data_IF_330677534015
#
_entry.id   IF_330677534015
#
_cell.length_a   1.000
_cell.length_b   1.000
_cell.length_c   1.000
_cell.angle_alpha   90.00
_cell.angle_beta   90.00
_cell.angle_gamma   90.00
#
_symmetry.space_group_name_H-M   'P 1'
#
loop_
_entity.id
_entity.type
_entity.pdbx_description
1 polymer ?
#
# COMPACT_ATOMS: atom_id res chain seq x y z
N UNK A 1 43.12 46.96 -30.35
CA UNK A 1 41.95 46.37 -30.75
C UNK A 1 41.20 45.96 -29.52
N UNK A 2 40.30 46.26 -29.43
CA UNK A 2 38.96 45.45 -27.87
C UNK A 2 38.01 44.58 -28.59
N UNK A 3 38.30 43.78 -27.89
CA UNK A 3 36.88 42.77 -28.26
C UNK A 3 36.32 42.88 -27.08
N UNK A 4 34.65 42.98 -28.59
CA UNK A 4 33.23 43.19 -27.27
C UNK A 4 32.59 41.93 -27.20
N UNK A 5 32.51 41.95 -25.94
CA UNK A 5 31.64 40.88 -25.78
C UNK A 5 29.62 40.53 -26.25
N UNK A 6 29.60 39.73 -26.35
CA UNK A 6 27.99 38.93 -26.56
C UNK A 6 27.42 38.24 -26.02
N UNK A 7 27.53 38.11 -24.69
CA UNK A 7 26.77 37.37 -23.94
C UNK A 7 24.79 38.13 -23.38
N UNK A 8 24.40 37.43 -23.89
CA UNK A 8 23.02 37.27 -23.88
C UNK A 8 22.27 37.85 -25.25
N UNK A 9 21.67 36.12 -24.71
CA UNK A 9 20.84 35.79 -26.17
C UNK A 9 19.51 34.54 -25.97
N UNK A 10 19.46 33.68 -24.61
CA UNK A 10 19.24 32.00 -24.70
C UNK A 10 18.45 32.43 -23.00
N UNK A 11 18.02 33.24 -23.04
CA UNK A 11 17.25 32.98 -22.08
C UNK A 11 15.48 33.66 -22.02
N UNK A 12 15.06 33.14 -23.09
CA UNK A 12 13.37 33.70 -23.57
C UNK A 12 12.32 32.36 -23.96
N UNK A 13 13.18 30.73 -23.96
CA UNK A 13 12.57 29.79 -24.53
C UNK A 13 11.87 29.14 -23.92
N UNK A 14 12.69 29.13 -22.70
CA UNK A 14 12.30 27.95 -21.07
C UNK A 14 11.03 28.42 -20.49
N UNK A 15 10.45 30.20 -20.87
CA UNK A 15 9.11 29.84 -19.93
C UNK A 15 7.36 29.51 -20.30
N UNK A 16 7.81 29.22 -21.36
CA UNK A 16 6.71 28.62 -21.81
C UNK A 16 6.44 27.32 -21.53
N UNK A 17 7.60 26.24 -21.70
CA UNK A 17 7.13 25.21 -21.72
C UNK A 17 6.71 25.19 -19.86
N UNK A 18 7.42 25.62 -18.88
CA UNK A 18 7.40 25.00 -17.91
C UNK A 18 5.80 26.01 -17.36
N UNK A 19 4.83 27.02 -17.83
CA UNK A 19 3.89 26.87 -17.50
C UNK A 19 3.11 25.92 -18.29
N UNK A 20 2.80 25.08 -19.13
CA UNK A 20 2.21 23.78 -19.70
C UNK A 20 2.75 22.58 -19.17
N UNK A 21 3.68 22.63 -18.57
CA UNK A 21 3.66 21.67 -17.30
C UNK A 21 3.41 21.66 -16.24
N UNK A 22 3.13 22.81 -15.45
CA UNK A 22 2.48 22.74 -14.39
C UNK A 22 1.27 22.88 -14.25
N UNK A 23 0.40 23.10 -15.35
CA UNK A 23 -1.14 23.02 -15.38
C UNK A 23 -1.58 21.70 -15.34
N UNK A 24 -0.40 20.49 -15.98
CA UNK A 24 -1.09 19.04 -15.70
C UNK A 24 -1.07 18.24 -14.33
N UNK A 25 -0.46 18.88 -13.57
CA UNK A 25 -0.55 18.44 -12.28
C UNK A 25 -1.83 18.00 -11.59
N UNK A 26 -2.66 19.30 -11.80
CA UNK A 26 -4.12 19.04 -11.15
C UNK A 26 -5.28 18.76 -11.76
N UNK A 27 -4.46 17.70 -12.44
CA UNK A 27 -5.95 16.64 -12.89
C UNK A 27 -5.83 15.53 -11.98
N UNK A 28 -7.35 15.68 -10.87
CA UNK A 28 -7.24 14.58 -10.34
C UNK A 28 -7.27 13.12 -11.06
N UNK A 29 -6.50 12.40 -11.19
CA UNK A 29 -6.77 11.43 -12.08
C UNK A 29 -7.44 10.83 -11.02
N UNK A 30 -8.87 10.21 -11.74
CA UNK A 30 -9.98 9.58 -10.99
C UNK A 30 -8.97 8.43 -11.08
N UNK A 31 -8.48 7.86 -9.51
CA UNK A 31 -8.46 6.74 -9.35
C UNK A 31 -9.73 5.59 -9.14
N UNK A 32 -10.49 5.52 -10.31
CA UNK A 32 -11.23 4.18 -10.37
C UNK A 32 -10.34 3.17 -10.10
N UNK A 33 -11.01 3.02 -8.46
CA UNK A 33 -10.71 1.57 -8.21
C UNK A 33 -11.86 0.94 -9.30
N UNK A 34 -11.54 0.57 -10.09
CA UNK A 34 -12.58 -0.54 -11.09
C UNK A 34 -12.86 -1.14 -9.98
N UNK A 35 -13.65 -1.64 -9.51
CA UNK A 35 -14.22 -2.31 -8.71
C UNK A 35 -14.37 -3.43 -9.95
N UNK A 36 -13.38 -4.46 -9.74
CA UNK A 36 -13.78 -5.74 -10.68
C UNK A 36 -15.14 -6.27 -10.88
N UNK A 37 -15.97 -5.81 -12.37
CA UNK A 37 -17.01 -6.31 -12.57
C UNK A 37 -17.59 -7.50 -11.91
N UNK A 38 -18.42 -7.42 -11.03
CA UNK A 38 -18.77 -8.35 -10.26
C UNK A 38 -19.04 -9.58 -11.20
N UNK A 39 -18.41 -10.72 -11.19
CA UNK A 39 -18.28 -11.70 -12.20
C UNK A 39 -19.89 -11.78 -12.16
N UNK A 40 -20.51 -11.64 -13.40
CA UNK A 40 -22.06 -12.28 -13.50
C UNK A 40 -22.23 -13.79 -12.51
N UNK A 41 -23.07 -14.14 -12.27
CA UNK A 41 -23.79 -15.30 -11.33
C UNK A 41 -23.15 -16.49 -12.64
N UNK A 42 -21.66 -16.90 -11.86
CA UNK A 42 -21.73 -18.19 -13.17
C UNK A 42 -22.82 -18.79 -12.37
N UNK A 43 -23.77 -19.14 -14.27
CA UNK A 43 -25.23 -20.09 -13.58
C UNK A 43 -25.19 -21.57 -13.19
N UNK A 44 -24.66 -22.00 -12.09
CA UNK A 44 -24.93 -22.63 -11.24
C UNK A 44 -26.26 -22.19 -10.29
N UNK A 45 -26.96 -23.36 -10.72
CA UNK A 45 -28.71 -23.15 -9.97
C UNK A 45 -27.93 -23.38 -8.67
N UNK A 46 -28.08 -22.24 -7.93
CA UNK A 46 -27.91 -22.30 -6.55
C UNK A 46 -29.41 -22.78 -5.81
N UNK A 47 -29.36 -24.34 -5.11
CA UNK A 47 -30.63 -24.54 -4.81
C UNK A 47 -30.65 -24.16 -3.49
N UNK A 48 -31.87 -23.68 -4.01
CA UNK A 48 -32.26 -22.61 -2.58
C UNK A 48 -32.54 -23.19 -1.39
N UNK A 49 -32.04 -23.70 -0.49
CA UNK A 49 -32.19 -24.47 0.54
C UNK A 49 -33.52 -23.41 1.31
N UNK A 50 -34.55 -23.62 1.59
CA UNK A 50 -35.89 -23.53 2.68
C UNK A 50 -35.11 -22.74 3.80
N UNK A 51 -34.82 -21.03 4.13
CA UNK A 51 -34.67 -20.34 4.73
C UNK A 51 -35.71 -20.68 5.86
N UNK A 52 -35.14 -21.49 7.15
CA UNK A 52 -35.72 -20.93 8.30
C UNK A 52 -36.87 -19.50 8.59
N UNK A 53 -37.95 -19.36 8.81
CA UNK A 53 -38.73 -18.09 9.52
C UNK A 53 -37.32 -17.16 9.82
N UNK A 54 -36.95 -15.92 9.42
CA UNK A 54 -36.15 -15.28 10.05
C UNK A 54 -36.16 -14.31 9.79
N UNK A 55 -34.82 -13.19 10.50
CA UNK A 55 -34.39 -11.96 9.30
C UNK A 55 -33.72 -11.94 8.30
N UNK A 56 -34.08 -10.92 7.54
CA UNK A 56 -33.03 -11.23 6.37
C UNK A 56 -31.62 -11.05 6.62
N UNK A 57 -30.69 -11.67 5.73
CA UNK A 57 -29.59 -11.52 6.35
C UNK A 57 -28.85 -10.09 6.32
N UNK A 58 -29.38 -9.18 5.47
CA UNK A 58 -28.80 -7.48 5.53
C UNK A 58 -29.85 -6.79 7.03
N UNK A 59 -30.68 -7.46 7.49
CA UNK A 59 -30.97 -7.40 8.75
C UNK A 59 -29.94 -7.76 9.90
N UNK A 60 -29.71 -8.85 10.06
CA UNK A 60 -28.72 -8.98 10.70
C UNK A 60 -27.41 -8.15 10.39
N UNK A 61 -26.87 -8.52 9.27
CA UNK A 61 -25.61 -7.27 8.88
C UNK A 61 -25.54 -6.35 9.50
N UNK A 62 -26.81 -5.54 9.72
CA UNK A 62 -27.03 -4.41 9.91
C UNK A 62 -27.00 -3.99 11.30
N UNK A 63 -27.27 -5.16 12.46
CA UNK A 63 -27.28 -5.31 13.40
C UNK A 63 -25.97 -5.38 14.31
N UNK A 64 -25.06 -6.00 13.39
CA UNK A 64 -23.90 -6.60 13.42
C UNK A 64 -22.59 -6.00 13.29
N UNK A 65 -22.43 -4.98 12.13
CA UNK A 65 -22.24 -4.11 11.58
C UNK A 65 -21.28 -2.91 12.61
N UNK A 66 -22.24 -2.56 13.90
CA UNK A 66 -21.68 -1.78 15.16
C UNK A 66 -20.25 -2.14 15.22
N UNK A 67 -20.31 -3.86 15.68
CA UNK A 67 -19.60 -4.28 16.76
C UNK A 67 -17.79 -4.78 15.51
N UNK A 68 -17.76 -4.22 14.19
CA UNK A 68 -16.91 -4.33 13.50
C UNK A 68 -15.60 -3.17 13.59
N UNK A 69 -15.04 -3.59 13.63
CA UNK A 69 -13.67 -2.70 14.18
C UNK A 69 -12.93 -2.45 12.52
N UNK A 70 -11.86 -1.58 12.46
CA UNK A 70 -10.72 -1.69 11.89
C UNK A 70 -9.34 -1.66 12.45
N UNK A 71 -8.31 -2.49 12.77
CA UNK A 71 -7.52 -2.83 13.52
C UNK A 71 -6.30 -2.35 12.15
N UNK A 72 -5.18 -1.55 13.39
CA UNK A 72 -4.25 -0.94 12.07
C UNK A 72 -2.42 -1.02 13.16
N UNK A 73 -1.73 -1.95 13.05
CA UNK A 73 -0.55 -2.59 13.72
C UNK A 73 0.74 -1.43 12.98
N UNK A 74 1.69 -1.32 13.71
CA UNK A 74 2.95 -1.06 13.25
C UNK A 74 3.79 -1.25 14.54
N UNK A 75 4.62 -2.32 14.26
CA UNK A 75 5.50 -2.88 14.65
C UNK A 75 6.81 -2.58 14.26
N UNK A 76 7.97 -2.77 15.36
CA UNK A 76 9.13 -3.29 15.18
C UNK A 76 9.50 -4.47 15.19
N UNK A 77 10.27 -5.50 14.17
CA UNK A 77 10.45 -7.06 13.94
C UNK A 77 12.42 -6.78 14.39
N UNK A 78 12.56 -7.55 15.12
CA UNK A 78 14.17 -7.36 15.01
C UNK A 78 14.51 -8.77 14.13
N UNK A 79 14.97 -8.50 12.74
CA UNK A 79 15.26 -9.51 12.21
C UNK A 79 16.44 -9.88 12.70
N UNK A 80 16.33 -11.54 12.72
CA UNK A 80 17.22 -12.55 13.54
C UNK A 80 18.63 -12.71 12.70
N UNK A 81 19.45 -12.99 13.32
CA UNK A 81 20.93 -13.21 13.00
C UNK A 81 21.21 -13.43 11.75
N UNK A 82 21.31 -13.46 10.75
CA UNK A 82 21.52 -13.56 9.23
C UNK A 82 23.01 -14.39 9.49
N UNK A 83 22.75 -15.81 9.59
CA UNK A 83 23.57 -16.81 9.68
C UNK A 83 24.61 -16.61 8.05
N UNK A 84 26.12 -16.73 8.49
CA UNK A 84 26.50 -16.09 7.15
C UNK A 84 27.06 -18.02 7.07
N UNK A 85 26.77 -18.57 5.45
CA UNK A 85 27.05 -19.83 5.20
C UNK A 85 28.70 -19.83 4.89
N UNK A 86 29.26 -20.70 5.44
CA UNK A 86 30.65 -20.88 5.11
C UNK A 86 31.25 -20.70 4.07
N UNK A 87 30.60 -21.02 2.82
CA UNK A 87 31.01 -20.96 1.41
C UNK A 87 31.13 -19.47 1.18
N UNK A 88 30.39 -18.71 1.62
CA UNK A 88 30.68 -17.31 1.44
C UNK A 88 31.88 -16.26 2.48
N UNK A 89 32.49 -16.74 3.36
CA UNK A 89 33.47 -16.88 4.61
C UNK A 89 34.61 -16.45 4.04
N UNK A 90 35.40 -15.66 3.79
CA UNK A 90 36.79 -15.30 2.53
C UNK A 90 36.46 -14.62 1.91
N UNK A 91 35.08 -14.36 1.32
CA UNK A 91 34.47 -13.70 -0.21
C UNK A 91 34.27 -12.65 0.48
N UNK A 92 34.31 -11.41 -0.82
CA UNK A 92 33.70 -9.87 -1.04
C UNK A 92 32.55 -9.63 -0.15
N UNK A 93 31.62 -10.83 -0.64
CA UNK A 93 30.00 -10.94 0.10
C UNK A 93 30.34 -10.99 1.84
N UNK A 94 31.03 -11.71 2.40
CA UNK A 94 30.77 -11.96 3.65
C UNK A 94 30.99 -10.67 4.36
N UNK A 95 31.88 -9.20 4.13
CA UNK A 95 31.46 -8.00 4.85
C UNK A 95 30.08 -7.42 4.79
N UNK A 96 29.74 -7.82 3.49
CA UNK A 96 28.21 -7.55 3.31
C UNK A 96 26.81 -8.12 3.88
N UNK A 97 26.84 -9.17 4.23
CA UNK A 97 26.20 -10.10 5.24
C UNK A 97 26.94 -9.62 6.62
N UNK A 98 27.93 -9.24 7.04
CA UNK A 98 28.37 -8.77 8.45
C UNK A 98 27.65 -7.98 8.34
N UNK A 99 27.46 -6.58 7.82
CA UNK A 99 26.64 -5.50 7.98
C UNK A 99 25.57 -5.56 8.44
N UNK A 100 24.32 -6.70 7.14
CA UNK A 100 23.32 -6.84 7.62
C UNK A 100 22.44 -7.73 9.01
N UNK A 101 23.91 -8.42 9.56
CA UNK A 101 24.04 -9.49 10.78
C UNK A 101 23.58 -8.61 11.95
N UNK A 102 24.12 -7.19 11.79
CA UNK A 102 23.75 -5.92 12.62
C UNK A 102 22.41 -5.74 12.94
N UNK A 103 21.34 -6.46 13.49
CA UNK A 103 20.06 -6.51 13.97
C UNK A 103 19.64 -5.40 13.31
N UNK A 104 19.02 -5.84 11.67
CA UNK A 104 18.19 -4.59 11.06
C UNK A 104 16.93 -4.94 12.21
N UNK A 105 16.37 -3.53 12.87
CA UNK A 105 15.29 -3.49 13.33
C UNK A 105 14.46 -3.01 11.91
N UNK A 106 13.36 -3.95 11.56
CA UNK A 106 12.63 -3.73 10.58
C UNK A 106 11.05 -3.16 11.13
N UNK A 107 11.12 -1.74 10.18
CA UNK A 107 9.41 -1.78 10.94
C UNK A 107 8.11 -2.47 9.86
N UNK A 108 6.86 -3.13 10.60
CA UNK A 108 5.88 -3.68 10.03
C UNK A 108 4.72 -3.03 10.01
N UNK A 109 4.27 -2.49 8.90
CA UNK A 109 2.74 -2.19 9.70
C UNK A 109 1.81 -3.26 9.06
N UNK A 110 0.49 -3.18 9.54
CA UNK A 110 -0.62 -4.40 8.96
C UNK A 110 -1.92 -3.91 9.14
N UNK A 111 -2.72 -3.93 8.17
CA UNK A 111 -4.59 -3.47 8.73
C UNK A 111 -4.76 -4.58 8.47
N UNK A 112 -6.28 -4.89 9.34
CA UNK A 112 -7.28 -5.88 9.42
C UNK A 112 -8.17 -5.54 10.24
N UNK A 113 -9.54 -6.24 9.90
CA UNK A 113 -11.13 -5.79 10.19
C UNK A 113 -10.89 -6.61 11.81
N UNK A 114 -11.54 -6.58 12.72
CA UNK A 114 -11.92 -7.61 13.74
C UNK A 114 -13.68 -6.87 14.15
N UNK A 115 -13.92 -7.47 15.58
CA UNK A 115 -15.41 -7.46 16.08
C UNK A 115 -15.32 -7.67 17.54
N UNK A 116 -16.08 -6.76 18.25
CA UNK A 116 -16.18 -6.73 19.74
C UNK A 116 -17.11 -7.56 20.47
N UNK A 117 -16.79 -8.79 20.91
CA UNK A 117 -17.82 -9.69 21.47
C UNK A 117 -18.19 -9.10 22.84
N UNK A 118 -17.75 -8.31 23.62
CA UNK A 118 -18.19 -8.07 24.72
C UNK A 118 -17.73 -6.62 25.23
N UNK A 119 -19.00 -5.91 26.19
CA UNK A 119 -18.79 -4.28 26.62
C UNK A 119 -17.88 -4.35 27.35
N UNK A 120 -17.08 -5.25 27.53
CA UNK A 120 -15.29 -4.92 28.00
C UNK A 120 -14.84 -4.80 27.13
N UNK A 121 -14.85 -4.60 25.95
CA UNK A 121 -13.88 -4.63 24.39
C UNK A 121 -13.53 -5.54 24.15
N UNK A 122 -13.39 -6.52 24.47
CA UNK A 122 -12.92 -7.60 24.06
C UNK A 122 -13.63 -8.34 22.17
#
# INVERSE_FOLDING_TARGET
>A
MPKIDRRRGTLLASGVLALALATSALVPLPHHAEAQPTAAPSGGTAVALPRPPGPDFADLAARVTPAVVRVSIVGHVQAGVVDIPPELRGTPFEQFFRGMERGMTRKIAGQGSGFIIDKAGY
#
